data_IF_742289954643
#
_entry.id   IF_742289954643
#
_cell.length_a   1.000
_cell.length_b   1.000
_cell.length_c   1.000
_cell.angle_alpha   90.00
_cell.angle_beta   90.00
_cell.angle_gamma   90.00
#
_symmetry.space_group_name_H-M   'P 1'
#
loop_
_entity.id
_entity.type
_entity.pdbx_description
1 polymer ?
#
# COMPACT_ATOMS: atom_id res chain seq x y z
N UNK A 1 -19.45 -0.42 29.80
CA UNK A 1 -19.37 -1.69 29.54
C UNK A 1 -20.06 -2.37 28.52
N UNK A 2 -19.99 -2.28 27.32
CA UNK A 2 -20.52 -3.24 26.31
C UNK A 2 -19.81 -4.19 25.86
N UNK A 3 -19.90 -5.35 25.67
CA UNK A 3 -19.38 -6.88 25.74
C UNK A 3 -18.60 -6.96 24.42
N UNK A 4 -17.51 -7.76 24.92
CA UNK A 4 -16.61 -8.37 23.75
C UNK A 4 -17.13 -8.79 22.73
N UNK A 5 -17.05 -8.28 21.21
CA UNK A 5 -16.58 -8.50 20.34
C UNK A 5 -15.98 -8.72 19.87
N UNK A 6 -14.82 -9.79 19.14
CA UNK A 6 -13.18 -9.49 19.04
C UNK A 6 -13.80 -8.14 17.28
N UNK A 7 -14.13 -7.22 17.67
CA UNK A 7 -13.99 -5.99 16.82
C UNK A 7 -12.62 -5.87 16.00
N UNK A 8 -12.65 -6.77 14.57
CA UNK A 8 -11.09 -6.75 13.94
C UNK A 8 -10.83 -5.17 14.37
N UNK A 9 -9.65 -4.70 14.95
CA UNK A 9 -9.49 -3.28 14.30
C UNK A 9 -8.87 -2.84 13.05
N UNK A 10 -9.60 -2.55 12.37
CA UNK A 10 -9.48 -2.39 10.49
C UNK A 10 -7.99 -1.35 10.52
N UNK A 11 -7.94 -0.62 11.10
CA UNK A 11 -7.19 0.23 11.76
C UNK A 11 -5.86 -0.12 11.86
N UNK A 12 -5.46 -1.21 12.86
CA UNK A 12 -4.42 -2.26 13.36
C UNK A 12 -4.37 -3.09 12.53
N UNK A 13 -5.09 -3.45 11.74
CA UNK A 13 -4.84 -4.31 11.15
C UNK A 13 -3.85 -3.63 9.74
N UNK A 14 -4.87 -3.00 8.81
CA UNK A 14 -4.20 -2.28 8.02
C UNK A 14 -3.09 -1.60 7.97
N UNK A 15 -2.51 -0.83 9.44
CA UNK A 15 -1.37 0.20 9.63
C UNK A 15 -0.33 -1.53 9.40
N UNK A 16 -0.78 -2.09 10.45
CA UNK A 16 0.39 -3.58 10.51
C UNK A 16 1.42 -4.14 8.97
N UNK A 17 -0.11 -4.23 8.24
CA UNK A 17 -0.20 -5.23 7.06
C UNK A 17 1.10 -3.86 5.97
N UNK A 18 0.51 -2.47 6.01
CA UNK A 18 0.94 -1.84 5.11
C UNK A 18 2.62 -1.48 5.59
N UNK A 19 2.76 -1.64 6.77
CA UNK A 19 3.92 -1.52 6.99
C UNK A 19 4.94 -2.78 6.38
N UNK A 20 4.21 -3.95 7.30
CA UNK A 20 4.55 -5.21 6.79
C UNK A 20 4.99 -5.14 4.66
N UNK A 21 4.03 -4.62 4.19
CA UNK A 21 4.02 -4.63 2.64
C UNK A 21 5.18 -3.59 2.31
N UNK A 22 5.80 -2.44 3.15
CA UNK A 22 6.26 -1.25 2.39
C UNK A 22 8.02 -2.24 2.67
N UNK A 23 7.97 -3.01 3.72
CA UNK A 23 9.22 -3.86 4.11
C UNK A 23 9.02 -4.73 2.82
N UNK A 24 8.54 -5.78 2.73
CA UNK A 24 8.65 -6.44 1.53
C UNK A 24 9.22 -6.13 0.14
N UNK A 25 8.26 -4.95 0.18
CA UNK A 25 8.49 -4.22 -1.18
C UNK A 25 10.40 -3.61 -1.29
N UNK A 26 10.79 -2.76 0.14
CA UNK A 26 12.01 -2.17 -0.07
C UNK A 26 13.06 -3.66 -0.12
N UNK A 27 12.37 -4.31 0.38
CA UNK A 27 13.46 -5.81 0.96
C UNK A 27 13.70 -6.34 -0.60
N UNK A 28 12.88 -6.47 -1.19
CA UNK A 28 12.82 -6.95 -3.01
C UNK A 28 13.78 -5.49 -3.48
N UNK A 29 12.73 -4.57 -3.80
CA UNK A 29 14.42 -3.19 -4.30
C UNK A 29 15.84 -3.67 -4.39
N UNK A 30 15.92 -4.24 -3.11
CA UNK A 30 17.47 -4.22 -2.54
C UNK A 30 18.25 -5.27 -3.06
N UNK A 31 16.69 -6.51 -2.27
CA UNK A 31 17.96 -7.83 -3.23
C UNK A 31 16.95 -8.84 -3.94
N UNK A 32 15.67 -8.46 -4.39
CA UNK A 32 15.47 -8.95 -5.35
C UNK A 32 15.15 -8.87 -6.89
N UNK A 33 15.44 -7.71 -6.93
CA UNK A 33 15.44 -7.02 -7.92
C UNK A 33 16.58 -7.57 -9.56
N UNK A 34 17.68 -7.78 -8.63
CA UNK A 34 18.49 -8.41 -9.70
C UNK A 34 18.88 -9.28 -9.69
N UNK A 35 17.81 -10.25 -9.08
CA UNK A 35 18.11 -11.75 -9.19
C UNK A 35 17.49 -12.50 -10.34
N UNK A 36 18.29 -13.51 -10.88
CA UNK A 36 17.64 -13.86 -12.25
C UNK A 36 16.36 -14.92 -11.54
N UNK A 37 15.87 -15.33 -10.18
CA UNK A 37 14.61 -15.89 -10.00
C UNK A 37 14.37 -15.32 -8.68
N UNK A 38 12.96 -14.21 -9.13
CA UNK A 38 12.83 -13.54 -8.10
C UNK A 38 11.30 -13.73 -8.05
N UNK A 39 10.85 -15.05 -8.45
CA UNK A 39 9.52 -15.56 -7.90
C UNK A 39 8.99 -15.92 -6.70
N UNK A 40 10.34 -16.24 -5.93
CA UNK A 40 10.30 -16.66 -4.14
C UNK A 40 9.38 -15.13 -3.72
N UNK A 41 9.51 -14.17 -4.37
CA UNK A 41 9.13 -13.09 -3.18
C UNK A 41 7.40 -12.89 -3.75
N UNK A 42 7.12 -13.29 -4.93
CA UNK A 42 5.59 -13.47 -5.16
C UNK A 42 4.56 -13.85 -4.10
N UNK A 43 4.76 -14.96 -3.01
CA UNK A 43 3.61 -14.91 -1.93
C UNK A 43 3.87 -13.94 -1.13
N UNK A 44 5.07 -13.52 -0.63
CA UNK A 44 4.87 -12.38 0.28
C UNK A 44 4.41 -10.73 0.01
N UNK A 45 4.39 -10.63 -1.40
CA UNK A 45 3.48 -9.63 -2.28
C UNK A 45 2.07 -9.93 -2.24
N UNK A 46 1.69 -11.17 -2.08
CA UNK A 46 0.54 -11.70 -2.64
C UNK A 46 -0.37 -11.60 -1.07
N UNK A 47 0.40 -12.33 0.00
CA UNK A 47 -0.27 -11.99 1.27
C UNK A 47 -0.28 -10.89 1.99
N UNK A 48 0.24 -9.56 1.74
CA UNK A 48 -0.11 -8.44 2.25
C UNK A 48 -0.95 -7.49 0.89
N UNK A 49 -0.86 -7.91 -0.10
CA UNK A 49 -1.80 -7.62 -1.36
C UNK A 49 -3.07 -7.71 -1.28
N UNK A 50 -3.26 -9.27 -0.63
CA UNK A 50 -4.94 -9.71 -1.33
C UNK A 50 -5.02 -8.97 0.78
N UNK A 51 -4.27 -9.29 2.17
CA UNK A 51 -5.06 -8.23 3.22
C UNK A 51 -5.69 -6.74 3.11
N UNK A 52 -4.66 -6.09 2.14
CA UNK A 52 -4.82 -4.39 1.92
C UNK A 52 -5.97 -4.47 0.81
N UNK A 53 -6.41 -5.18 0.32
CA UNK A 53 -7.05 -5.09 -0.73
C UNK A 53 -8.68 -5.80 -0.13
N UNK A 54 -8.82 -6.94 0.36
CA UNK A 54 -9.76 -6.98 1.32
C UNK A 54 -10.21 -6.64 2.54
N UNK A 55 -9.22 -5.83 2.96
CA UNK A 55 -9.74 -5.25 4.41
C UNK A 55 -10.14 -3.66 3.39
N UNK A 56 -9.50 -2.79 2.57
CA UNK A 56 -9.38 -2.23 2.29
C UNK A 56 -10.83 -1.59 1.42
N UNK A 57 -11.28 -3.05 1.01
CA UNK A 57 -12.74 -3.05 0.17
C UNK A 57 -13.85 -3.09 1.45
N UNK A 58 -13.61 -3.68 2.06
CA UNK A 58 -14.83 -4.04 3.12
C UNK A 58 -14.61 -2.53 4.13
N UNK A 59 -13.04 -1.81 4.34
CA UNK A 59 -13.95 -0.59 4.78
C UNK A 59 -14.62 0.82 4.14
N UNK A 60 -13.76 0.28 2.72
CA UNK A 60 -14.59 1.40 1.61
C UNK A 60 -16.07 0.60 1.32
N UNK A 61 -16.76 -0.11 1.91
CA UNK A 61 -18.12 -0.51 1.71
C UNK A 61 -19.08 -0.29 2.80
N UNK A 62 -18.45 -0.73 3.57
CA UNK A 62 -19.13 -0.65 5.47
C UNK A 62 -18.61 1.02 6.22
N UNK A 63 -17.90 1.68 5.23
CA UNK A 63 -17.88 2.64 6.36
C UNK A 63 -17.62 3.02 8.11
N UNK A 64 -16.84 1.95 8.54
CA UNK A 64 -16.41 1.97 10.17
C UNK A 64 -16.16 3.01 10.64
N UNK A 65 -15.58 4.04 9.55
CA UNK A 65 -14.65 5.62 10.53
C UNK A 65 -15.28 6.27 9.63
N UNK A 66 -15.30 7.35 10.59
CA UNK A 66 -15.93 8.58 10.00
C UNK A 66 -15.51 9.12 8.21
N UNK A 67 -16.05 9.65 8.02
CA UNK A 67 -15.80 9.67 5.99
C UNK A 67 -14.62 10.50 5.83
N UNK A 68 -13.94 10.95 6.48
CA UNK A 68 -12.37 11.17 5.89
C UNK A 68 -11.09 10.40 6.26
N UNK A 69 -11.28 9.32 6.88
CA UNK A 69 -10.76 8.41 6.90
C UNK A 69 -11.02 7.32 6.18
N UNK A 70 -12.19 6.64 6.21
CA UNK A 70 -12.71 5.24 5.73
C UNK A 70 -12.11 5.79 4.04
N UNK A 71 -12.52 6.76 3.49
CA UNK A 71 -11.75 7.20 2.08
C UNK A 71 -10.27 7.18 2.06
N UNK A 72 -9.44 7.86 2.96
CA UNK A 72 -8.18 7.92 2.69
C UNK A 72 -7.37 6.22 3.41
N UNK A 73 -7.67 5.67 4.28
CA UNK A 73 -7.28 4.37 4.85
C UNK A 73 -8.03 2.97 3.81
N UNK A 74 -9.36 3.58 3.40
CA UNK A 74 -10.18 2.13 2.52
C UNK A 74 -9.30 2.24 1.09
N UNK A 75 -9.91 3.32 0.52
CA UNK A 75 -9.49 3.01 -0.69
C UNK A 75 -7.72 3.03 -0.62
N UNK A 76 -7.07 3.47 -0.49
CA UNK A 76 -5.52 3.62 -0.63
C UNK A 76 -5.01 2.14 -0.73
N UNK A 77 -5.25 1.55 0.64
CA UNK A 77 -5.53 0.53 1.10
C UNK A 77 -5.72 -0.76 0.02
N UNK A 78 -7.29 -0.54 -0.70
CA UNK A 78 -7.72 -1.25 -2.03
C UNK A 78 -6.15 -0.87 -3.22
N UNK A 79 -5.69 0.40 -3.42
CA UNK A 79 -5.38 0.67 -4.56
C UNK A 79 -3.77 0.18 -4.37
N UNK A 80 -3.28 0.11 -2.84
CA UNK A 80 -1.87 -0.55 -2.91
C UNK A 80 -2.25 -1.81 -3.03
N UNK A 81 -2.75 -2.58 -2.23
CA UNK A 81 -3.19 -3.81 -2.34
C UNK A 81 -3.19 -4.63 -4.04
N UNK A 82 -3.96 -3.91 -4.74
CA UNK A 82 -4.44 -4.16 -6.14
C UNK A 82 -2.74 -4.58 -6.62
N UNK A 83 -1.97 -3.09 -6.46
CA UNK A 83 -0.72 -3.76 -6.54
C UNK A 83 0.21 -4.33 -6.31
N UNK A 84 0.15 -5.08 -5.24
CA UNK A 84 1.04 -5.78 -4.57
C UNK A 84 0.12 -7.02 -5.33
N UNK A 85 -0.76 -7.30 -5.16
CA UNK A 85 -1.87 -8.47 -6.31
C UNK A 85 -0.71 -8.80 -7.71
N UNK A 86 -0.58 -7.77 -8.04
CA UNK A 86 -0.15 -7.76 -9.55
C UNK A 86 1.14 -8.02 -9.64
N UNK A 87 2.01 -7.14 -8.18
CA UNK A 87 3.46 -7.71 -8.29
C UNK A 87 3.41 -8.97 -8.08
N UNK A 88 2.82 -9.49 -7.17
CA UNK A 88 2.56 -11.28 -6.91
C UNK A 88 2.37 -11.76 -8.21
N UNK A 89 1.61 -11.60 -9.03
CA UNK A 89 1.24 -12.39 -10.65
C UNK A 89 2.40 -12.05 -10.90
N UNK A 90 2.99 -10.78 -11.38
CA UNK A 90 3.88 -10.66 -12.42
C UNK A 90 5.29 -11.01 -12.08
N UNK A 91 5.56 -11.13 -10.82
CA UNK A 91 6.84 -12.36 -10.00
C UNK A 91 6.59 -13.45 -10.18
N UNK A 92 5.35 -13.69 -10.20
CA UNK A 92 5.08 -15.54 -10.42
C UNK A 92 5.25 -15.62 -11.70
N UNK A 93 4.84 -15.52 -12.66
CA UNK A 93 4.43 -15.34 -14.15
C UNK A 93 5.71 -14.84 -14.72
N UNK A 94 6.97 -14.25 -14.04
CA UNK A 94 8.02 -13.91 -14.72
C UNK A 94 7.74 -12.67 -15.32
N UNK A 95 6.54 -11.90 -15.56
CA UNK A 95 6.59 -10.83 -15.89
C UNK A 95 7.30 -9.53 -15.91
N UNK A 96 7.53 -8.38 -16.45
CA UNK A 96 8.43 -7.14 -16.21
C UNK A 96 7.11 -6.21 -16.07
N UNK A 97 7.96 -5.98 -14.52
CA UNK A 97 7.20 -5.42 -13.75
C UNK A 97 7.01 -3.93 -14.25
N UNK A 98 7.50 -3.18 -15.03
CA UNK A 98 6.95 -1.82 -15.73
C UNK A 98 6.15 -1.86 -15.84
N UNK A 99 4.87 -2.24 -16.34
CA UNK A 99 3.47 -1.53 -16.94
C UNK A 99 2.89 -1.56 -15.25
N UNK A 100 3.63 -2.43 -14.42
CA UNK A 100 2.60 -2.11 -13.10
C UNK A 100 3.24 -0.88 -12.22
N UNK A 101 4.50 -0.30 -12.77
CA UNK A 101 4.96 1.31 -12.21
C UNK A 101 3.77 2.12 -12.75
N UNK A 102 3.94 1.75 -14.50
CA UNK A 102 3.14 3.09 -14.68
C UNK A 102 1.79 2.70 -14.21
N UNK A 103 0.96 2.07 -13.66
CA UNK A 103 -0.82 1.95 -12.97
C UNK A 103 0.08 2.65 -11.75
N UNK A 104 1.34 2.19 -10.63
CA UNK A 104 1.21 3.25 -9.52
C UNK A 104 1.73 4.60 -9.59
N UNK A 105 1.57 4.97 -10.46
CA UNK A 105 2.25 6.44 -10.86
C UNK A 105 0.59 7.60 -10.27
N UNK A 106 -0.57 6.86 -10.78
CA UNK A 106 -1.74 7.94 -10.17
C UNK A 106 -1.85 7.36 -8.70
N UNK A 107 -1.93 6.22 -7.98
CA UNK A 107 -2.56 5.76 -6.78
C UNK A 107 -1.12 6.49 -6.36
N UNK A 108 0.09 6.57 -6.37
CA UNK A 108 1.50 7.27 -5.56
C UNK A 108 0.93 8.90 -5.74
N UNK A 109 0.49 9.70 -6.76
CA UNK A 109 -0.01 10.92 -6.36
C UNK A 109 -1.01 11.29 -5.78
N UNK A 110 -1.91 10.50 -5.42
CA UNK A 110 -3.45 10.74 -4.26
C UNK A 110 -2.61 10.26 -3.31
N UNK A 111 -1.64 9.23 -3.15
CA UNK A 111 -1.58 9.32 -1.52
C UNK A 111 -0.74 10.07 -1.18
N UNK A 112 0.14 11.01 -2.13
CA UNK A 112 1.10 11.74 -1.42
C UNK A 112 0.08 13.22 -1.11
N UNK A 113 -1.16 13.54 -2.24
CA UNK A 113 -1.94 14.42 -2.20
C UNK A 113 -2.96 14.37 -0.52
N UNK A 114 -3.31 13.01 -0.71
CA UNK A 114 -3.92 12.71 1.01
C UNK A 114 -2.90 12.84 2.03
N UNK A 115 -1.90 12.39 1.83
CA UNK A 115 -1.16 12.66 3.07
C UNK A 115 -0.64 14.63 3.54
N UNK A 116 -0.61 15.37 2.30
CA UNK A 116 -0.48 16.91 2.23
C UNK A 116 -1.71 17.36 3.29
N UNK A 117 -2.78 16.77 2.35
CA UNK A 117 -4.16 16.96 3.25
C UNK A 117 -4.62 16.53 4.39
N UNK A 118 -4.16 15.63 5.23
CA UNK A 118 -3.78 14.99 6.32
C UNK A 118 -3.24 16.00 7.28
N UNK A 119 -1.82 16.54 7.10
CA UNK A 119 -1.49 17.23 7.44
C UNK A 119 -1.99 18.44 7.55
N UNK A 120 -2.01 19.47 6.57
CA UNK A 120 -3.22 20.53 6.45
C UNK A 120 -4.23 20.91 7.06
N UNK A 121 -5.20 19.89 7.24
CA UNK A 121 -6.47 19.73 8.03
C UNK A 121 -6.43 19.21 9.44
N UNK A 122 -5.32 18.98 10.14
CA UNK A 122 -5.09 18.40 11.50
C UNK A 122 -6.30 17.13 11.22
N UNK A 123 -6.33 16.39 10.31
CA UNK A 123 -7.08 15.47 10.35
C UNK A 123 -7.41 14.41 11.58
N UNK A 124 -6.03 14.20 12.09
CA UNK A 124 -5.92 13.50 13.55
C UNK A 124 -4.81 13.95 14.57
N UNK A 125 -5.01 13.55 15.86
CA UNK A 125 -4.13 13.96 16.53
C UNK A 125 -2.68 14.28 17.00
N UNK A 126 -2.20 13.47 15.66
CA UNK A 126 -0.91 13.82 15.51
C UNK A 126 -0.74 13.39 13.91
N UNK A 127 -1.13 15.22 13.21
CA UNK A 127 -1.24 14.23 11.53
C UNK A 127 -0.14 14.04 11.38
N UNK A 128 0.79 14.84 11.20
CA UNK A 128 2.67 14.38 10.89
C UNK A 128 2.69 13.03 10.44
N UNK A 129 2.81 11.79 11.53
CA UNK A 129 2.89 11.05 11.05
C UNK A 129 2.29 10.43 10.27
N UNK A 130 1.01 10.35 10.17
CA UNK A 130 0.04 9.05 9.04
C UNK A 130 0.41 10.21 7.85
N UNK A 131 0.22 11.21 7.57
CA UNK A 131 0.94 12.23 6.49
C UNK A 131 2.02 12.35 5.92
N UNK A 132 3.12 11.56 6.64
CA UNK A 132 4.93 11.81 5.99
C UNK A 132 4.27 10.26 5.90
N UNK A 133 4.05 9.08 6.30
CA UNK A 133 3.48 7.90 5.97
C UNK A 133 2.98 7.44 4.52
N UNK A 134 2.04 8.48 4.58
CA UNK A 134 1.12 8.55 3.07
C UNK A 134 1.99 9.42 1.76
N UNK A 135 2.61 10.17 2.12
CA UNK A 135 3.74 11.36 1.05
C UNK A 135 5.16 9.90 1.00
N UNK A 136 5.41 9.35 1.97
CA UNK A 136 7.10 8.74 1.27
C UNK A 136 6.18 7.45 0.73
N UNK A 137 5.23 6.74 1.35
CA UNK A 137 4.27 5.49 0.39
C UNK A 137 4.13 6.20 -0.98
N UNK A 138 3.54 7.51 -1.41
CA UNK A 138 3.32 8.07 -2.40
C UNK A 138 4.52 8.30 -3.38
N UNK A 139 5.59 9.04 -2.97
CA UNK A 139 6.95 9.22 -4.05
C UNK A 139 7.55 7.67 -3.94
N UNK A 140 7.48 6.69 -3.45
CA UNK A 140 7.65 5.17 -3.49
C UNK A 140 7.20 4.78 -4.92
N UNK A 141 5.97 5.02 -5.22
CA UNK A 141 4.93 4.56 -5.90
C UNK A 141 4.79 5.49 -7.01
N UNK A 142 4.90 6.59 -7.09
CA UNK A 142 4.93 7.28 -8.37
C UNK A 142 6.55 7.34 -8.82
N UNK A 143 7.87 6.70 -7.69
CA UNK A 143 9.00 7.03 -8.61
C UNK A 143 9.13 5.52 -8.85
N UNK A 144 8.54 4.45 -8.78
CA UNK A 144 8.56 3.16 -9.42
C UNK A 144 8.67 2.72 -11.03
N UNK A 145 8.16 3.60 -11.56
CA UNK A 145 8.66 3.76 -13.35
C UNK A 145 10.24 3.97 -13.42
N UNK A 146 10.35 5.28 -12.78
CA UNK A 146 12.11 5.29 -12.66
C UNK A 146 13.24 4.38 -12.46
N UNK A 147 12.80 3.82 -10.78
CA UNK A 147 13.45 2.91 -10.52
C UNK A 147 13.14 1.52 -11.19
N UNK A 148 12.71 1.26 -11.77
CA UNK A 148 12.55 -0.30 -12.67
C UNK A 148 13.13 -0.11 -13.93
N UNK A 149 13.04 1.54 -14.40
CA UNK A 149 13.77 1.74 -15.46
C UNK A 149 15.38 1.57 -15.57
N UNK A 150 16.03 2.16 -14.18
CA UNK A 150 16.95 2.28 -14.10
C UNK A 150 18.11 1.17 -14.70
N UNK A 151 19.15 0.93 -15.48
CA UNK A 151 19.85 -0.23 -15.62
C UNK A 151 20.26 -0.66 -14.09
N UNK A 152 20.00 -1.55 -14.03
CA UNK A 152 21.17 -2.40 -12.96
C UNK A 152 22.12 -3.19 -14.33
#
# INVERSE_FOLDING_TARGET
>A
MDGGRPMIDYVTLLLINMTAALVVLASFLWWGLDRPDNRSWAPAFGISGLVAAIAGFAMAFTWPLPAPFSMAYGEMSVLLGVLFLGAAWALAAGWRLLPLGYYAFLPGLAAILLGIRIIHLSLTPAPIMPGLGFILTGLSGAGAVALLRWPN
#
